data_IF_621943985371
#
_entry.id   IF_621943985371
#
_cell.length_a   1.000
_cell.length_b   1.000
_cell.length_c   1.000
_cell.angle_alpha   90.00
_cell.angle_beta   90.00
_cell.angle_gamma   90.00
#
_symmetry.space_group_name_H-M   'P 1'
#
loop_
_entity.id
_entity.type
_entity.pdbx_description
1 polymer ?
#
# COMPACT_ATOMS: atom_id res chain seq x y z
N UNK A 1 -8.20 -14.44 -14.31
CA UNK A 1 -7.51 -15.57 -15.24
C UNK A 1 -6.17 -14.78 -16.02
N UNK A 2 -5.67 -14.44 -16.13
CA UNK A 2 -4.42 -13.69 -17.30
C UNK A 2 -4.99 -14.30 -19.04
N UNK A 3 -5.31 -14.08 -19.64
CA UNK A 3 -5.25 -14.37 -21.09
C UNK A 3 -3.76 -14.23 -21.41
N UNK A 4 -3.24 -15.21 -22.04
CA UNK A 4 -2.56 -15.47 -23.16
C UNK A 4 -2.53 -14.78 -24.19
N UNK A 5 -2.28 -13.48 -24.68
CA UNK A 5 -1.82 -12.93 -26.27
C UNK A 5 -1.62 -14.02 -27.37
N UNK A 6 -1.64 -14.25 -28.59
CA UNK A 6 -0.70 -15.04 -28.96
C UNK A 6 0.57 -14.71 -29.51
N UNK A 7 1.16 -13.70 -28.81
CA UNK A 7 2.32 -12.57 -29.18
C UNK A 7 3.58 -13.06 -27.54
N UNK A 8 2.74 -13.79 -26.80
CA UNK A 8 3.34 -14.51 -25.63
C UNK A 8 3.61 -13.36 -24.75
N UNK A 9 2.65 -12.06 -24.50
CA UNK A 9 2.38 -11.24 -23.78
C UNK A 9 1.60 -11.33 -22.83
N UNK A 10 1.50 -11.30 -21.27
CA UNK A 10 0.53 -11.90 -20.82
C UNK A 10 -0.31 -10.07 -20.62
N UNK A 11 -1.48 -10.35 -20.34
CA UNK A 11 -2.74 -9.29 -20.30
C UNK A 11 -3.22 -9.59 -18.55
N UNK A 12 -2.98 -8.06 -17.93
CA UNK A 12 -3.10 -8.33 -16.22
C UNK A 12 -4.04 -7.18 -16.51
N UNK A 13 -5.10 -6.88 -15.32
CA UNK A 13 -6.02 -6.20 -14.76
C UNK A 13 -4.90 -5.30 -13.85
N UNK A 14 -5.34 -4.35 -13.45
CA UNK A 14 -4.95 -3.38 -12.35
C UNK A 14 -5.15 -3.71 -11.20
N UNK A 15 -6.19 -4.55 -10.59
CA UNK A 15 -6.10 -5.14 -9.28
C UNK A 15 -4.73 -6.01 -9.00
N UNK A 16 -5.22 -7.10 -10.82
CA UNK A 16 -4.07 -8.44 -10.78
C UNK A 16 -2.64 -8.20 -10.63
N UNK A 17 -2.45 -6.66 -10.92
CA UNK A 17 -0.99 -6.66 -11.35
C UNK A 17 -0.77 -6.44 -10.00
N UNK A 18 -1.40 -5.42 -9.05
CA UNK A 18 -0.95 -4.98 -7.89
C UNK A 18 -0.77 -6.46 -6.35
N UNK A 19 -2.06 -7.49 -6.96
CA UNK A 19 -1.96 -8.22 -6.59
C UNK A 19 -0.61 -9.49 -6.87
N UNK A 20 -0.50 -9.45 -7.44
CA UNK A 20 1.24 -10.22 -7.69
C UNK A 20 2.30 -9.46 -7.90
N UNK A 21 2.20 -8.30 -7.74
CA UNK A 21 3.37 -7.78 -7.59
C UNK A 21 3.36 -8.20 -5.49
N UNK A 22 2.39 -7.97 -5.13
CA UNK A 22 1.87 -8.12 -3.36
C UNK A 22 2.72 -9.53 -3.08
N UNK A 23 2.03 -10.08 -3.91
CA UNK A 23 2.32 -11.94 -3.85
C UNK A 23 3.87 -12.54 -4.16
N UNK A 24 4.69 -11.90 -4.94
CA UNK A 24 5.76 -11.98 -5.46
C UNK A 24 6.64 -11.47 -4.25
N UNK A 25 6.52 -9.90 -3.90
CA UNK A 25 7.51 -9.53 -2.48
C UNK A 25 7.39 -10.40 -1.44
N UNK A 26 6.26 -10.70 -1.08
CA UNK A 26 5.65 -11.45 0.15
C UNK A 26 6.67 -13.11 -0.16
N UNK A 27 6.61 -13.41 -1.43
CA UNK A 27 7.22 -15.29 -1.35
C UNK A 27 8.88 -15.13 -1.28
N UNK A 28 9.17 -13.43 -1.56
CA UNK A 28 10.29 -13.59 -2.15
C UNK A 28 10.79 -13.10 -0.35
N UNK A 29 10.34 -12.18 0.40
CA UNK A 29 11.20 -11.81 1.12
C UNK A 29 9.96 -11.94 2.85
N UNK A 30 10.46 -12.70 4.00
CA UNK A 30 9.82 -13.32 4.96
C UNK A 30 9.19 -11.74 5.78
N UNK A 31 9.93 -10.65 5.69
CA UNK A 31 9.75 -9.62 6.42
C UNK A 31 8.81 -8.83 5.87
N UNK A 32 8.45 -8.77 4.67
CA UNK A 32 6.93 -8.60 3.96
C UNK A 32 6.06 -9.08 4.89
N UNK A 33 5.32 -7.87 5.46
CA UNK A 33 3.97 -8.22 5.64
C UNK A 33 2.65 -7.28 5.15
N UNK A 34 1.48 -7.56 4.88
CA UNK A 34 0.37 -7.05 4.65
C UNK A 34 -0.70 -6.78 5.45
N UNK A 35 -1.06 -5.75 6.00
CA UNK A 35 -1.89 -5.60 7.34
C UNK A 35 -3.07 -4.29 6.71
N UNK A 36 -4.44 -4.27 7.30
CA UNK A 36 -5.41 -3.13 6.83
C UNK A 36 -6.93 -3.55 6.96
N UNK A 37 -7.33 -2.33 6.93
CA UNK A 37 -9.09 -2.93 7.31
C UNK A 37 -9.55 -2.96 5.85
N UNK A 38 -9.52 -4.87 5.91
CA UNK A 38 -10.58 -5.96 5.08
C UNK A 38 -9.17 -6.61 4.17
N UNK A 39 -7.77 -6.68 4.63
CA UNK A 39 -7.08 -7.16 3.67
C UNK A 39 -7.30 -8.76 4.07
N UNK A 40 -7.72 -8.99 4.79
CA UNK A 40 -8.33 -10.80 4.77
C UNK A 40 -9.93 -11.40 4.25
N UNK A 41 -10.54 -10.24 3.80
CA UNK A 41 -11.75 -10.66 3.46
C UNK A 41 -11.91 -11.69 2.05
N UNK A 42 -12.85 -12.34 2.06
CA UNK A 42 -12.55 -13.23 0.94
C UNK A 42 -12.74 -12.42 -0.59
N UNK A 43 -13.05 -11.10 -0.67
CA UNK A 43 -12.97 -10.69 -2.09
C UNK A 43 -11.59 -9.80 -1.97
N UNK A 44 -11.17 -9.54 -1.00
CA UNK A 44 -9.84 -8.59 -0.58
C UNK A 44 -10.13 -7.36 -0.74
N UNK A 45 -8.94 -6.16 -0.61
CA UNK A 45 -9.64 -5.34 -1.44
C UNK A 45 -9.24 -4.64 -2.84
N UNK A 46 -10.84 -4.89 -3.15
CA UNK A 46 -10.82 -4.83 -4.83
C UNK A 46 -10.48 -5.75 -5.50
N UNK A 47 -10.19 -7.01 -5.15
CA UNK A 47 -9.31 -8.08 -5.70
C UNK A 47 -8.01 -8.25 -5.39
N UNK A 48 -7.51 -6.75 -4.49
CA UNK A 48 -5.33 -6.63 -4.89
C UNK A 48 -5.25 -7.47 -3.30
N UNK A 49 -5.94 -7.90 -2.79
CA UNK A 49 -5.22 -8.93 -1.69
C UNK A 49 -6.53 -10.33 -1.65
N UNK A 50 -6.82 -10.31 -2.45
CA UNK A 50 -7.68 -12.05 -2.24
C UNK A 50 -6.39 -13.19 -2.34
N UNK A 51 -6.83 -14.13 -1.23
CA UNK A 51 -5.91 -15.47 -0.66
C UNK A 51 -4.61 -15.19 -0.36
N UNK A 52 -3.87 -14.34 -0.57
CA UNK A 52 -2.76 -13.67 0.14
C UNK A 52 -2.68 -13.98 2.15
N UNK A 53 -3.84 -14.22 2.57
CA UNK A 53 -3.91 -14.88 4.28
C UNK A 53 -3.83 -16.22 4.00
N UNK A 54 -4.83 -17.01 2.95
CA UNK A 54 -4.58 -18.42 3.32
C UNK A 54 -3.30 -18.85 2.60
N UNK A 55 -2.83 -18.56 1.75
CA UNK A 55 -1.15 -18.97 1.34
C UNK A 55 0.00 -18.19 2.52
N UNK A 56 -0.25 -17.21 2.91
CA UNK A 56 0.61 -16.36 4.32
C UNK A 56 0.43 -16.90 5.35
N UNK A 57 -0.62 -16.65 5.57
CA UNK A 57 -1.15 -17.09 7.14
C UNK A 57 -1.39 -16.00 7.60
N UNK A 58 -2.24 -15.70 9.39
CA UNK A 58 -2.68 -14.86 9.60
C UNK A 58 -1.39 -13.71 10.33
N UNK A 59 -0.41 -14.09 10.49
CA UNK A 59 0.72 -13.67 10.92
C UNK A 59 1.62 -12.95 10.52
N UNK A 60 1.26 -12.96 8.52
CA UNK A 60 1.48 -11.93 7.42
C UNK A 60 0.88 -11.10 7.33
N UNK A 61 -0.63 -11.54 7.50
CA UNK A 61 -1.52 -10.59 6.38
C UNK A 61 -3.09 -11.29 7.54
N UNK A 62 -3.09 -9.82 7.77
CA UNK A 62 -4.21 -9.70 8.73
C UNK A 62 -5.19 -8.17 8.73
N UNK A 63 -6.13 -8.48 9.38
CA UNK A 63 -7.17 -7.21 9.64
C UNK A 63 -6.45 -6.44 10.50
N UNK A 64 -6.86 -4.87 10.76
CA UNK A 64 -6.66 -4.26 11.76
C UNK A 64 -7.87 -3.59 12.36
N UNK A 65 -7.63 -3.06 13.48
CA UNK A 65 -8.74 -2.24 13.95
C UNK A 65 -9.20 -1.12 12.97
N UNK A 66 -10.10 -0.30 13.14
CA UNK A 66 -9.92 1.28 12.37
C UNK A 66 -9.40 2.37 13.87
N UNK A 67 -8.39 2.83 13.32
CA UNK A 67 -7.77 3.51 14.27
C UNK A 67 -6.19 3.98 13.80
N UNK A 68 -6.58 4.68 12.58
CA UNK A 68 -5.64 4.98 11.54
C UNK A 68 -4.44 5.71 12.11
N UNK A 69 -4.42 6.24 13.55
CA UNK A 69 -3.42 7.02 13.54
C UNK A 69 -2.69 5.69 14.09
N UNK A 70 -3.30 5.09 14.99
CA UNK A 70 -3.13 3.65 16.32
C UNK A 70 -1.90 2.78 15.23
N UNK A 71 -2.44 2.12 13.98
CA UNK A 71 -2.19 1.35 13.38
C UNK A 71 -0.71 2.17 12.03
N UNK A 72 -1.03 3.28 12.27
CA UNK A 72 0.33 3.61 11.25
C UNK A 72 1.25 3.97 12.19
N UNK A 73 1.12 3.90 13.39
CA UNK A 73 2.32 4.23 14.13
C UNK A 73 3.13 3.26 14.45
N UNK A 74 2.57 1.56 14.84
CA UNK A 74 2.33 0.53 15.03
C UNK A 74 3.33 0.17 13.66
N UNK A 75 3.19 0.20 12.42
CA UNK A 75 4.18 -0.15 11.36
C UNK A 75 5.23 0.47 11.63
N UNK A 76 5.29 1.57 12.02
CA UNK A 76 6.47 2.12 11.92
C UNK A 76 7.47 1.86 12.82
N UNK A 77 6.93 1.30 14.00
CA UNK A 77 7.71 0.35 14.89
C UNK A 77 8.28 -1.05 14.62
N UNK A 78 7.19 -1.78 13.37
CA UNK A 78 7.42 -2.84 13.02
C UNK A 78 8.71 -2.47 12.00
N UNK A 79 8.66 -1.72 11.12
CA UNK A 79 9.89 -1.14 10.28
C UNK A 79 10.95 -0.94 10.93
N UNK A 80 10.74 -0.21 11.37
CA UNK A 80 12.69 0.27 12.71
C UNK A 80 12.70 -1.12 13.26
N UNK A 81 11.71 -2.27 13.33
CA UNK A 81 12.06 -3.37 14.14
C UNK A 81 12.81 -4.29 13.19
N UNK A 82 12.48 -3.94 11.36
CA UNK A 82 13.18 -4.85 10.62
C UNK A 82 11.91 -5.41 9.53
N UNK A 83 10.89 -4.98 9.87
CA UNK A 83 9.90 -5.87 9.00
C UNK A 83 9.82 -4.33 8.09
N UNK A 84 8.85 -5.09 6.46
CA UNK A 84 8.55 -4.30 5.60
C UNK A 84 6.96 -4.44 5.30
N UNK A 85 6.36 -3.16 6.30
CA UNK A 85 4.61 -3.51 6.08
C UNK A 85 4.12 -3.19 5.36
N UNK A 86 2.88 -3.47 4.47
CA UNK A 86 2.36 -2.55 3.43
C UNK A 86 1.03 -2.52 3.93
N UNK A 87 0.63 -1.51 4.73
CA UNK A 87 -0.74 -1.22 5.17
C UNK A 87 -1.23 -0.33 3.93
N UNK A 88 -2.48 -1.05 4.17
CA UNK A 88 -3.99 -0.64 3.56
C UNK A 88 -4.79 0.50 4.16
N UNK A 89 -4.79 1.16 3.84
CA UNK A 89 -5.81 2.71 3.86
C UNK A 89 -6.76 2.62 3.02
N UNK A 90 -7.77 2.20 3.16
CA UNK A 90 -9.22 1.77 2.05
C UNK A 90 -9.56 3.54 1.99
N UNK A 91 -9.24 4.62 2.20
CA UNK A 91 -9.56 6.16 2.01
C UNK A 91 -8.39 6.89 2.19
N UNK A 92 -8.06 7.32 1.37
CA UNK A 92 -7.41 8.74 1.25
C UNK A 92 -7.57 9.55 2.25
N UNK A 93 -8.71 10.21 2.44
CA UNK A 93 -9.71 11.19 3.29
C UNK A 93 -9.01 10.39 4.92
N UNK A 94 -8.96 9.44 5.10
CA UNK A 94 -8.38 8.91 6.79
C UNK A 94 -7.08 8.83 6.72
N UNK A 95 -6.33 8.79 5.65
CA UNK A 95 -4.87 9.20 6.03
C UNK A 95 -4.66 9.93 7.00
N UNK A 96 -5.47 11.57 6.71
CA UNK A 96 -5.24 12.75 7.07
C UNK A 96 -4.99 12.00 8.98
N UNK A 97 -5.68 11.26 9.83
CA UNK A 97 -5.65 10.68 10.54
C UNK A 97 -4.83 10.42 11.43
N UNK A 98 -3.37 9.84 10.35
CA UNK A 98 -2.26 9.48 10.82
C UNK A 98 -1.07 10.60 10.35
N UNK A 99 -1.42 11.47 10.13
CA UNK A 99 -0.73 12.48 9.48
C UNK A 99 0.87 12.82 10.30
N UNK A 100 0.41 12.90 11.63
CA UNK A 100 1.58 12.90 12.69
C UNK A 100 2.40 11.95 12.79
N UNK A 101 1.99 10.84 12.19
CA UNK A 101 3.15 9.55 12.32
C UNK A 101 3.46 9.40 10.73
N UNK A 102 3.00 10.00 9.72
CA UNK A 102 3.51 10.06 8.32
C UNK A 102 4.15 10.88 8.67
N UNK A 103 4.32 12.51 8.43
CA UNK A 103 5.12 13.17 8.20
C UNK A 103 6.48 13.75 9.12
N UNK A 104 5.63 13.79 10.42
CA UNK A 104 6.70 13.46 12.02
C UNK A 104 7.58 12.48 12.20
N UNK A 105 6.71 11.02 12.02
CA UNK A 105 7.75 10.18 12.09
C UNK A 105 8.77 9.51 10.92
N UNK A 106 7.54 8.51 10.30
CA UNK A 106 7.80 7.83 9.34
C UNK A 106 8.91 8.83 8.29
N UNK A 107 8.64 10.16 7.78
CA UNK A 107 9.36 10.66 6.92
C UNK A 107 10.64 11.55 7.33
N UNK A 108 10.69 11.48 9.00
CA UNK A 108 11.89 12.25 9.58
C UNK A 108 12.75 10.97 10.17
N UNK A 109 12.33 9.64 10.22
CA UNK A 109 13.36 9.23 11.04
C UNK A 109 14.85 8.68 10.79
N UNK A 110 14.65 8.57 9.30
CA UNK A 110 16.50 8.42 8.71
C UNK A 110 17.31 9.87 8.47
N UNK A 111 16.50 10.66 8.25
CA UNK A 111 17.46 12.18 8.80
C UNK A 111 17.56 12.82 10.42
N UNK A 112 16.74 12.46 11.07
CA UNK A 112 16.49 12.72 12.60
C UNK A 112 17.54 12.02 13.39
N UNK A 113 17.83 10.58 12.99
CA UNK A 113 18.97 9.30 13.46
C UNK A 113 20.18 9.43 12.39
N UNK A 114 20.09 10.36 12.15
CA UNK A 114 21.58 10.13 10.86
C UNK A 114 21.70 8.82 9.85
N UNK A 115 20.58 8.60 9.45
CA UNK A 115 20.79 7.62 8.67
C UNK A 115 20.99 6.33 9.14
N UNK A 116 20.78 6.22 11.13
CA UNK A 116 21.10 4.92 11.66
C UNK A 116 19.96 3.71 11.63
N UNK A 117 18.66 4.47 11.26
CA UNK A 117 17.27 3.95 10.96
C UNK A 117 17.18 4.52 9.71
N UNK A 118 15.78 3.43 9.04
CA UNK A 118 14.84 3.39 8.27
C UNK A 118 13.68 2.86 8.19
N UNK A 119 12.30 3.61 7.40
CA UNK A 119 10.95 3.05 7.38
C UNK A 119 10.75 2.66 6.24
N UNK A 120 10.82 1.21 6.03
CA UNK A 120 10.22 1.02 4.78
C UNK A 120 8.49 0.27 4.56
N UNK A 121 7.84 1.42 4.81
CA UNK A 121 6.65 1.23 4.82
C UNK A 121 5.98 1.65 3.44
N UNK A 122 4.61 1.15 2.65
CA UNK A 122 4.00 1.32 2.10
C UNK A 122 3.13 1.51 2.56
N UNK A 123 2.60 2.63 2.03
CA UNK A 123 0.80 3.27 2.73
C UNK A 123 -0.24 3.20 1.33
N UNK A 124 -0.91 1.77 0.98
CA UNK A 124 -1.67 2.13 0.05
C UNK A 124 -2.96 2.90 0.28
N UNK A 125 -3.25 3.94 -0.73
CA UNK A 125 -4.68 4.17 -0.44
C UNK A 125 -5.12 4.96 -1.91
N UNK A 126 -6.73 4.97 -1.59
CA UNK A 126 -7.65 5.18 -2.72
C UNK A 126 -8.42 6.35 -2.85
N UNK A 127 -8.22 6.58 -3.94
CA UNK A 127 -8.40 8.37 -4.67
C UNK A 127 -10.16 7.73 -5.46
N UNK A 128 -10.57 8.87 -5.76
CA UNK A 128 -11.61 8.96 -6.91
C UNK A 128 -13.07 8.77 -5.98
N UNK A 129 -13.46 9.32 -6.85
CA UNK A 129 -15.36 8.89 -6.89
C UNK A 129 -15.43 7.81 -6.96
N UNK A 130 -16.76 6.79 -5.89
CA UNK A 130 -17.39 6.06 -6.54
C UNK A 130 -18.95 5.63 -6.43
N UNK A 131 -19.36 5.09 -6.73
CA UNK A 131 -21.09 4.70 -6.54
C UNK A 131 -21.21 5.68 -5.18
N UNK A 132 -21.58 7.06 -5.07
CA UNK A 132 -22.05 7.93 -4.34
C UNK A 132 -21.93 7.95 -2.76
N UNK A 133 -20.30 7.76 -2.65
CA UNK A 133 -19.78 7.93 -1.63
C UNK A 133 -19.68 9.33 -0.83
N UNK A 134 -19.74 10.56 -1.65
CA UNK A 134 -19.98 11.52 -1.10
C UNK A 134 -18.20 12.44 -1.13
N UNK A 135 -18.07 13.71 -1.01
CA UNK A 135 -16.67 14.16 -0.53
C UNK A 135 -15.97 13.94 0.33
N UNK A 136 -16.16 13.01 1.10
CA UNK A 136 -15.36 12.59 2.48
C UNK A 136 -15.13 11.34 2.33
N UNK A 137 -14.94 11.10 0.90
CA UNK A 137 -14.32 9.40 0.52
C UNK A 137 -14.04 9.34 -0.99
N UNK A 138 -14.17 10.44 -1.43
CA UNK A 138 -13.89 10.57 -2.87
C UNK A 138 -12.00 11.67 -2.90
N UNK A 139 -11.94 11.99 -1.90
CA UNK A 139 -10.68 13.08 -2.76
C UNK A 139 -9.84 12.43 -2.39
N UNK A 140 -8.68 13.44 -3.57
CA UNK A 140 -7.25 12.76 -3.64
C UNK A 140 -6.55 14.28 -3.23
N UNK A 141 -5.35 13.22 -1.90
CA UNK A 141 -5.19 14.26 -1.24
C UNK A 141 -3.59 14.26 -1.34
N UNK A 142 -2.88 13.64 -2.69
CA UNK A 142 -1.51 13.38 -2.76
C UNK A 142 -0.85 14.05 -2.50
N UNK A 143 -0.91 16.16 -2.69
CA UNK A 143 -0.47 16.88 -2.94
C UNK A 143 0.43 17.33 -1.33
N UNK A 144 -0.71 16.72 -0.45
CA UNK A 144 -0.34 17.24 0.97
C UNK A 144 1.14 16.21 1.20
N UNK A 145 1.11 14.60 0.77
CA UNK A 145 2.86 14.11 0.98
C UNK A 145 3.53 14.07 -0.26
N UNK A 146 3.43 15.06 -1.36
CA UNK A 146 4.27 15.66 -2.12
C UNK A 146 5.02 16.39 -1.51
N UNK A 147 4.77 17.21 -0.91
CA UNK A 147 5.00 18.55 -0.17
C UNK A 147 6.36 17.99 0.68
N UNK A 148 6.12 16.63 1.54
CA UNK A 148 7.06 16.25 2.67
C UNK A 148 8.06 15.78 2.01
N UNK A 149 9.23 16.12 2.62
CA UNK A 149 10.45 15.51 2.41
C UNK A 149 10.76 14.46 3.27
N UNK A 150 11.54 13.37 2.44
CA UNK A 150 11.27 11.83 3.05
C UNK A 150 10.02 10.89 3.06
N UNK A 151 9.32 11.69 2.30
CA UNK A 151 8.13 10.56 1.44
C UNK A 151 8.34 10.50 -0.49
N UNK A 152 8.01 9.41 -0.51
CA UNK A 152 7.84 8.78 -1.80
C UNK A 152 6.21 9.00 -2.29
N UNK A 153 5.82 9.42 -3.33
CA UNK A 153 4.03 9.54 -3.94
C UNK A 153 4.46 8.76 -5.08
N UNK A 154 3.65 7.86 -5.32
CA UNK A 154 3.61 7.28 -6.68
C UNK A 154 2.27 7.01 -6.86
N UNK A 155 1.24 7.22 -7.84
CA UNK A 155 0.57 7.21 -8.27
C UNK A 155 0.01 6.43 -9.99
N UNK A 156 0.36 5.00 -9.87
CA UNK A 156 0.02 4.27 -11.16
C UNK A 156 -1.27 4.59 -12.17
N UNK A 157 -1.25 4.20 -13.39
CA UNK A 157 -2.36 4.81 -14.09
C UNK A 157 -2.38 3.46 -15.33
N UNK A 158 -1.80 2.54 -15.19
CA UNK A 158 -1.94 1.41 -16.07
C UNK A 158 -1.18 0.14 -15.24
N UNK A 159 -1.56 -1.08 -15.26
CA UNK A 159 -1.44 -2.64 -15.02
C UNK A 159 0.15 -2.84 -14.69
N UNK A 160 0.72 -2.10 -16.10
CA UNK A 160 2.80 -2.33 -16.12
C UNK A 160 2.72 -1.66 -15.00
N UNK A 161 3.15 -0.74 -15.17
CA UNK A 161 3.02 0.51 -13.75
C UNK A 161 3.13 0.15 -12.28
N UNK A 162 1.72 -0.03 -12.55
CA UNK A 162 1.00 -0.67 -10.95
C UNK A 162 2.31 -1.49 -10.61
N UNK A 163 2.37 -2.82 -11.38
CA UNK A 163 3.17 -3.58 -11.29
C UNK A 163 4.51 -3.24 -10.05
N UNK A 164 5.09 -3.07 -11.66
CA UNK A 164 6.71 -1.99 -11.20
C UNK A 164 6.54 -1.21 -10.28
N UNK A 165 5.66 -0.13 -10.35
CA UNK A 165 6.10 0.43 -8.85
C UNK A 165 5.29 0.23 -7.44
N UNK A 166 5.00 -0.95 -7.35
CA UNK A 166 4.30 -1.67 -6.06
C UNK A 166 5.45 -2.39 -5.99
N UNK A 167 6.70 -3.38 -6.61
CA UNK A 167 7.53 -4.03 -6.20
C UNK A 167 8.44 -3.24 -5.79
N UNK A 168 8.77 -1.79 -7.02
CA UNK A 168 9.77 -1.20 -6.20
C UNK A 168 9.44 -0.45 -4.96
N UNK A 169 8.21 0.13 -4.28
CA UNK A 169 7.55 0.51 -3.17
C UNK A 169 7.98 -0.46 -1.94
N UNK A 170 7.71 -1.65 -2.50
CA UNK A 170 8.11 -2.58 -1.25
C UNK A 170 9.78 -2.85 -0.84
N UNK A 171 10.34 -2.18 -1.62
CA UNK A 171 11.59 -2.44 -1.92
C UNK A 171 12.71 -1.42 -1.02
N UNK A 172 11.46 -0.10 -1.16
CA UNK A 172 12.38 0.84 -0.91
C UNK A 172 12.68 0.56 0.67
N UNK A 173 13.52 1.36 1.08
CA UNK A 173 13.87 1.37 2.53
C UNK A 173 13.35 3.10 3.07
N UNK A 174 12.48 3.50 2.29
CA UNK A 174 11.96 5.00 2.59
C UNK A 174 10.68 4.58 2.26
N UNK A 175 9.61 5.73 3.62
CA UNK A 175 8.27 5.29 3.49
C UNK A 175 7.80 6.25 2.08
N UNK A 176 6.57 4.92 1.24
CA UNK A 176 6.10 5.34 0.22
C UNK A 176 4.48 5.20 0.01
N UNK A 177 4.25 6.46 -0.36
CA UNK A 177 2.27 6.86 -0.33
C UNK A 177 1.92 5.78 -1.77
N UNK A 178 1.84 4.50 -1.71
CA UNK A 178 1.23 4.40 -3.25
C UNK A 178 -0.74 4.33 -3.19
N UNK A 179 -1.06 5.15 -4.21
CA UNK A 179 -2.10 5.37 -4.47
C UNK A 179 -2.71 4.93 -5.61
N UNK A 180 -3.90 4.46 -5.25
CA UNK A 180 -4.65 3.99 -6.54
C UNK A 180 -5.79 4.33 -6.82
N UNK A 181 -6.56 4.83 -7.91
CA UNK A 181 -7.82 4.94 -8.03
C UNK A 181 -8.45 3.84 -8.28
N UNK A 182 -9.98 4.28 -7.54
CA UNK A 182 -10.83 3.21 -7.67
C UNK A 182 -11.34 2.45 -8.87
N UNK A 183 -11.43 3.35 -9.81
CA UNK A 183 -11.82 2.91 -11.25
C UNK A 183 -10.91 2.17 -11.75
N UNK A 184 -9.81 1.92 -11.47
CA UNK A 184 -8.62 1.23 -11.89
C UNK A 184 -8.91 -0.69 -11.62
N UNK A 185 -9.40 -0.53 -10.27
CA UNK A 185 -9.20 -1.98 -10.07
C UNK A 185 -10.67 -2.38 -10.54
N UNK A 186 -11.55 -1.88 -10.94
CA UNK A 186 -13.11 -2.16 -11.69
C UNK A 186 -12.68 -3.02 -13.28
N UNK A 187 -11.46 -2.33 -13.62
CA UNK A 187 -10.76 -2.68 -15.16
C UNK A 187 -9.98 -3.27 -15.75
#
# INVERSE_FOLDING_TARGET
MSTQTESGVRTLSYAEAIHEATDQEMERDPDVILLGIGVDDAKGIYGTTTGLQEKYGPDRVFDTPLAEDAMTGMIIGAAQAGLRPIHAHIRMDFVLLAMNQLVNVAAKSHYMFGGATSVPIVVRSYIGRSWGQGPQHSQALHSFFMHVPGFKVVAPTNAYDAKGLMTASIRDNNPVMFIEHRLFTAT
#
